data_IF_038226316879
#
_entry.id   IF_038226316879
#
_cell.length_a   1.000
_cell.length_b   1.000
_cell.length_c   1.000
_cell.angle_alpha   90.00
_cell.angle_beta   90.00
_cell.angle_gamma   90.00
#
_symmetry.space_group_name_H-M   'P 1'
#
loop_
_entity.id
_entity.type
_entity.pdbx_description
1 polymer ?
#
# COMPACT_ATOMS: atom_id res chain seq x y z
N UNK A 1 30.53 21.48 15.45
CA UNK A 1 29.50 21.56 15.88
C UNK A 1 28.78 20.56 15.12
N UNK A 2 27.88 19.46 15.68
CA UNK A 2 26.97 18.48 15.59
C UNK A 2 25.75 18.73 15.58
N UNK A 3 24.82 18.80 14.57
CA UNK A 3 23.92 18.73 14.61
C UNK A 3 22.89 17.62 15.03
N UNK A 4 22.32 17.73 16.91
CA UNK A 4 21.53 17.00 16.75
C UNK A 4 19.85 17.19 16.79
N UNK A 5 19.60 16.54 15.48
CA UNK A 5 17.97 16.44 15.36
C UNK A 5 18.35 15.02 16.35
N UNK A 6 17.46 14.52 17.50
CA UNK A 6 16.71 13.57 17.62
C UNK A 6 15.55 13.32 16.91
N UNK A 7 15.53 13.01 15.43
CA UNK A 7 14.60 12.90 14.24
C UNK A 7 14.62 11.16 14.41
N UNK A 8 13.23 10.41 14.75
CA UNK A 8 12.87 9.21 14.85
C UNK A 8 12.84 8.86 13.32
N UNK A 9 13.48 8.31 13.13
CA UNK A 9 13.59 7.60 11.11
C UNK A 9 12.75 6.63 11.39
N UNK A 10 11.42 7.04 11.21
CA UNK A 10 10.71 6.15 10.78
C UNK A 10 10.42 5.59 9.19
N UNK A 11 10.75 4.35 8.82
CA UNK A 11 11.22 4.40 7.37
C UNK A 11 9.26 4.60 7.14
N UNK A 12 9.64 5.65 6.05
CA UNK A 12 8.29 5.67 5.35
C UNK A 12 8.37 5.24 3.95
N UNK A 13 7.85 4.29 3.64
CA UNK A 13 7.38 2.76 2.67
C UNK A 13 7.07 3.96 1.69
N UNK A 14 8.15 3.90 0.58
CA UNK A 14 7.50 4.76 -0.98
C UNK A 14 6.42 4.53 -1.22
N UNK A 15 5.94 5.35 -1.28
CA UNK A 15 4.68 5.12 -2.61
C UNK A 15 5.27 4.72 -3.73
N UNK A 16 5.05 3.72 -4.20
CA UNK A 16 5.79 2.47 -5.51
C UNK A 16 3.93 3.17 -6.75
N UNK A 17 4.89 2.14 -7.90
CA UNK A 17 3.29 2.60 -8.85
C UNK A 17 2.34 1.93 -8.58
N UNK A 18 2.54 0.33 -8.25
CA UNK A 18 1.75 -0.84 -7.64
C UNK A 18 0.59 -0.03 -6.54
N UNK A 19 1.43 0.72 -5.45
CA UNK A 19 0.15 1.16 -4.46
C UNK A 19 -0.19 2.11 -4.52
N UNK A 20 0.19 3.13 -5.55
CA UNK A 20 -0.77 4.28 -6.05
C UNK A 20 -2.01 3.83 -7.21
N UNK A 21 -1.51 2.75 -8.15
CA UNK A 21 -2.75 1.97 -8.84
C UNK A 21 -3.54 1.68 -7.91
N UNK A 22 -3.64 0.71 -6.97
CA UNK A 22 -4.48 0.16 -5.90
C UNK A 22 -5.05 1.18 -5.02
N UNK A 23 -4.41 2.07 -4.66
CA UNK A 23 -5.21 3.07 -4.53
C UNK A 23 -6.36 3.77 -5.15
N UNK A 24 -5.81 4.21 -6.49
CA UNK A 24 -7.00 4.74 -7.04
C UNK A 24 -7.93 4.03 -7.60
N UNK A 25 -7.98 2.22 -8.09
CA UNK A 25 -8.61 1.76 -8.32
C UNK A 25 -10.13 1.15 -7.36
N UNK A 26 -10.42 2.25 -6.50
CA UNK A 26 -11.70 1.71 -5.83
C UNK A 26 -11.88 0.81 -5.10
N UNK A 27 -11.35 -0.59 -5.37
CA UNK A 27 -11.00 -1.77 -4.77
C UNK A 27 -10.75 -1.79 -3.04
N UNK A 28 -9.84 -0.64 -2.69
CA UNK A 28 -9.41 -0.65 -1.15
C UNK A 28 -11.36 -0.72 -0.65
N UNK A 29 -12.01 0.34 -1.12
CA UNK A 29 -13.50 1.31 -1.18
C UNK A 29 -14.37 -0.28 -0.49
N UNK A 30 -13.76 -1.03 -2.01
CA UNK A 30 -15.54 -2.10 -2.24
C UNK A 30 -14.74 -3.55 -1.52
N UNK A 31 -13.91 -3.27 -1.49
CA UNK A 31 -13.38 -4.54 -0.35
C UNK A 31 -13.20 -4.10 0.97
N UNK A 32 -13.27 -3.15 1.61
CA UNK A 32 -13.39 -2.62 3.18
C UNK A 32 -15.19 -2.15 3.14
N UNK A 33 -16.11 -2.26 1.89
CA UNK A 33 -17.57 -2.00 1.93
C UNK A 33 -18.12 -4.01 2.14
N UNK A 34 -17.00 -4.89 1.70
CA UNK A 34 -17.40 -6.13 1.48
C UNK A 34 -17.25 -6.82 2.67
N UNK A 35 -15.92 -6.46 3.44
CA UNK A 35 -15.56 -6.80 4.83
C UNK A 35 -16.93 -6.30 5.85
N UNK A 36 -17.43 -5.29 5.62
CA UNK A 36 -18.10 -4.62 6.41
C UNK A 36 -19.39 -5.46 6.45
N UNK A 37 -20.34 -5.75 5.56
CA UNK A 37 -21.01 -6.73 5.18
C UNK A 37 -21.01 -8.02 6.17
N UNK A 38 -20.05 -8.55 5.78
CA UNK A 38 -19.75 -9.40 6.13
C UNK A 38 -19.10 -9.68 7.54
N UNK A 39 -19.09 -8.62 8.53
CA UNK A 39 -18.56 -8.49 9.84
C UNK A 39 -19.44 -7.51 10.40
N UNK A 40 -20.50 -6.80 11.07
CA UNK A 40 -21.34 -6.29 11.41
C UNK A 40 -21.13 -6.00 12.61
N UNK A 41 -20.23 -6.64 13.48
CA UNK A 41 -19.65 -6.65 14.84
C UNK A 41 -18.96 -6.51 15.44
N UNK A 42 -17.87 -5.77 14.30
CA UNK A 42 -16.54 -6.24 14.39
C UNK A 42 -15.83 -4.96 15.81
N UNK A 43 -15.19 -5.49 16.83
CA UNK A 43 -14.48 -4.73 17.67
C UNK A 43 -13.45 -3.48 17.01
N UNK A 44 -13.46 -2.23 16.53
CA UNK A 44 -12.14 -1.47 15.90
C UNK A 44 -11.55 -1.05 16.88
N UNK A 45 -11.31 -1.02 17.92
CA UNK A 45 -10.45 -0.19 19.16
C UNK A 45 -9.54 -1.34 18.92
N UNK A 46 -9.11 -2.30 18.46
CA UNK A 46 -7.98 -3.04 18.41
C UNK A 46 -7.84 -3.58 17.39
N UNK A 47 -8.83 -3.70 16.47
CA UNK A 47 -9.07 -3.78 15.01
C UNK A 47 -7.50 -4.07 13.87
N UNK A 48 -7.03 -5.08 13.82
CA UNK A 48 -6.05 -5.62 12.94
C UNK A 48 -6.25 -6.95 11.99
N UNK A 49 -6.29 -5.78 10.80
CA UNK A 49 -6.13 -7.12 9.39
C UNK A 49 -4.81 -7.82 9.55
N UNK A 50 -5.40 -9.48 9.59
CA UNK A 50 -4.58 -10.45 9.22
C UNK A 50 -3.70 -10.84 7.89
N UNK A 51 -2.96 -12.04 7.81
CA UNK A 51 -1.90 -12.46 6.60
C UNK A 51 -2.91 -13.11 5.95
N UNK A 52 -4.35 -14.02 6.35
CA UNK A 52 -5.64 -14.30 5.70
C UNK A 52 -5.96 -13.10 4.86
N UNK A 53 -6.48 -11.88 5.81
CA UNK A 53 -7.36 -10.74 5.12
C UNK A 53 -6.42 -10.50 3.95
N UNK A 54 -4.88 -10.54 4.10
CA UNK A 54 -3.98 -10.33 2.91
C UNK A 54 -4.36 -10.66 1.81
N UNK A 55 -4.30 -11.88 1.83
CA UNK A 55 -4.50 -13.35 1.31
C UNK A 55 -5.77 -12.89 0.59
N UNK A 56 -7.11 -12.60 1.08
CA UNK A 56 -8.16 -12.38 0.54
C UNK A 56 -8.34 -11.74 -0.35
N UNK A 57 -8.00 -10.43 0.04
CA UNK A 57 -7.82 -9.10 -0.72
C UNK A 57 -7.15 -9.50 -2.07
N UNK A 58 -5.76 -10.19 -2.45
CA UNK A 58 -5.07 -10.18 -3.70
C UNK A 58 -5.66 -10.79 -4.52
N UNK A 59 -7.01 -12.50 -3.79
CA UNK A 59 -7.91 -12.96 -4.83
C UNK A 59 -8.89 -12.17 -4.85
N UNK A 60 -9.37 -11.12 -4.06
CA UNK A 60 -9.80 -9.50 -4.29
C UNK A 60 -9.76 -9.11 -5.52
N UNK A 61 -8.32 -8.71 -5.57
CA UNK A 61 -7.72 -7.81 -6.78
C UNK A 61 -7.50 -8.90 -8.05
N UNK A 62 -7.70 -10.03 -7.96
CA UNK A 62 -7.52 -10.98 -8.91
C UNK A 62 -8.80 -11.54 -9.85
N UNK A 63 -9.99 -11.41 -9.14
CA UNK A 63 -11.33 -11.44 -9.38
C UNK A 63 -12.02 -10.48 -9.65
N UNK A 64 -12.25 -8.96 -10.21
CA UNK A 64 -11.94 -7.87 -10.24
C UNK A 64 -11.36 -7.49 -10.78
N UNK A 65 -10.38 -8.41 -11.86
CA UNK A 65 -9.58 -7.89 -13.10
C UNK A 65 -8.26 -6.62 -12.41
N UNK A 66 -8.07 -6.43 -11.89
CA UNK A 66 -7.04 -5.56 -11.33
C UNK A 66 -5.94 -5.39 -11.79
N UNK A 67 -5.86 -4.49 -13.16
CA UNK A 67 -4.41 -4.35 -13.36
C UNK A 67 -3.73 -2.61 -13.54
N UNK A 68 -2.58 -2.96 -13.76
CA UNK A 68 -2.08 -1.42 -14.00
C UNK A 68 -0.89 -1.45 -15.06
N UNK A 69 -0.71 -0.60 -15.85
CA UNK A 69 0.40 -0.37 -16.55
C UNK A 69 1.96 0.60 -16.28
N UNK A 70 2.71 0.32 -15.97
CA UNK A 70 4.07 0.68 -15.57
C UNK A 70 4.27 1.61 -16.93
N UNK A 71 5.03 2.07 -16.77
CA UNK A 71 6.42 3.05 -17.68
C UNK A 71 6.86 2.33 -18.57
N UNK A 72 7.62 1.34 -18.00
CA UNK A 72 8.59 0.20 -18.47
C UNK A 72 7.49 -0.95 -19.38
N UNK A 73 6.35 -0.77 -19.06
CA UNK A 73 5.73 -1.91 -19.82
C UNK A 73 5.16 -0.58 -21.53
N UNK A 74 5.04 0.53 -20.71
CA UNK A 74 4.35 1.37 -21.65
C UNK A 74 6.13 1.15 -23.39
N UNK A 75 6.64 1.71 -22.67
CA UNK A 75 8.09 1.58 -23.17
C UNK A 75 8.60 0.41 -23.76
N UNK A 76 8.15 -0.46 -23.51
CA UNK A 76 8.36 -1.84 -24.51
C UNK A 76 7.44 -2.00 -25.35
N UNK A 77 6.40 -1.96 -25.20
CA UNK A 77 5.32 -2.03 -26.06
C UNK A 77 5.66 -0.87 -27.53
N UNK A 78 6.08 0.22 -26.87
CA UNK A 78 6.44 0.97 -27.94
C UNK A 78 7.41 0.62 -28.84
N UNK A 79 8.96 0.12 -28.15
CA UNK A 79 9.64 -0.67 -29.11
C UNK A 79 9.28 -2.04 -29.68
N UNK A 80 8.44 -2.26 -29.39
CA UNK A 80 7.96 -3.84 -29.88
C UNK A 80 7.29 -3.01 -31.40
N UNK A 81 6.05 -2.17 -30.97
CA UNK A 81 4.94 -1.38 -32.09
C UNK A 81 6.28 -0.48 -33.21
N UNK A 82 7.28 -0.12 -32.83
CA UNK A 82 8.28 -0.02 -33.80
C UNK A 82 8.93 -1.04 -34.93
N UNK A 83 9.52 -1.85 -33.84
CA UNK A 83 9.82 -3.25 -35.06
C UNK A 83 9.11 -3.67 -35.83
N UNK A 84 7.70 -3.81 -35.45
CA UNK A 84 6.55 -4.28 -36.19
C UNK A 84 6.80 -3.06 -38.05
N UNK A 85 7.01 -1.94 -37.30
CA UNK A 85 6.80 -1.06 -38.44
C UNK A 85 8.43 -1.46 -39.57
N UNK A 86 9.38 -1.85 -38.57
CA UNK A 86 10.18 -2.18 -39.81
C UNK A 86 10.35 -3.57 -39.84
N UNK A 87 9.92 -4.55 -40.03
CA UNK A 87 9.17 -5.62 -39.56
C UNK A 87 10.74 -6.74 -39.60
N UNK A 88 10.73 -6.25 -37.81
CA UNK A 88 11.99 -6.47 -37.26
C UNK A 88 11.45 -7.98 -36.15
N UNK A 89 9.76 -7.54 -36.14
CA UNK A 89 9.02 -8.38 -34.72
C UNK A 89 9.35 -9.47 -34.93
N UNK A 90 9.37 -10.10 -35.85
CA UNK A 90 9.57 -12.27 -35.73
C UNK A 90 11.33 -12.54 -35.25
N UNK A 91 11.98 -11.61 -35.28
CA UNK A 91 13.50 -11.40 -34.38
C UNK A 91 13.51 -11.32 -32.94
N UNK A 92 12.55 -10.46 -32.58
CA UNK A 92 12.58 -10.03 -31.21
C UNK A 92 11.35 -10.12 -30.46
N UNK A 93 10.03 -10.88 -30.90
CA UNK A 93 8.75 -11.37 -30.26
C UNK A 93 9.30 -12.25 -29.13
N UNK A 94 10.30 -13.30 -28.77
CA UNK A 94 10.32 -14.09 -27.87
C UNK A 94 10.44 -13.62 -26.98
N UNK A 95 12.02 -12.35 -26.80
CA UNK A 95 12.41 -11.64 -25.60
C UNK A 95 11.60 -10.59 -25.02
N UNK A 96 10.87 -9.99 -25.97
CA UNK A 96 9.85 -8.91 -25.80
C UNK A 96 8.61 -9.65 -24.72
N UNK A 97 8.50 -10.96 -25.07
CA UNK A 97 7.66 -11.67 -24.36
C UNK A 97 7.93 -12.34 -23.12
N UNK A 98 9.15 -12.69 -23.31
CA UNK A 98 10.17 -13.18 -21.77
C UNK A 98 9.63 -11.56 -20.78
N UNK A 99 10.42 -10.70 -21.48
CA UNK A 99 10.33 -9.54 -20.35
C UNK A 99 8.80 -8.81 -19.87
N UNK A 100 7.81 -8.99 -21.05
CA UNK A 100 6.78 -8.95 -20.28
C UNK A 100 6.21 -9.94 -19.06
N UNK A 101 6.26 -10.99 -19.87
CA UNK A 101 5.97 -12.48 -18.52
C UNK A 101 6.96 -11.93 -17.14
N UNK A 102 8.41 -11.29 -17.14
CA UNK A 102 9.30 -11.10 -15.88
C UNK A 102 8.18 -9.56 -15.32
N UNK A 103 7.96 -8.93 -15.90
CA UNK A 103 7.42 -7.83 -15.57
C UNK A 103 6.14 -8.27 -14.77
N UNK A 104 5.00 -9.02 -15.60
CA UNK A 104 4.07 -9.59 -14.77
C UNK A 104 4.53 -10.38 -13.75
N UNK A 105 5.42 -10.72 -13.46
CA UNK A 105 6.18 -11.75 -11.70
C UNK A 105 6.38 -10.73 -11.34
N UNK A 106 7.04 -9.36 -11.41
CA UNK A 106 7.43 -8.46 -10.51
C UNK A 106 6.35 -7.36 -9.67
N UNK A 107 5.56 -7.38 -11.01
CA UNK A 107 4.30 -7.10 -9.99
C UNK A 107 3.48 -7.56 -9.27
N UNK A 108 3.67 -8.60 -9.45
CA UNK A 108 3.22 -9.80 -7.83
C UNK A 108 3.50 -9.62 -6.84
N UNK A 109 4.68 -9.64 -7.04
CA UNK A 109 6.01 -9.39 -5.93
C UNK A 109 6.03 -8.14 -5.29
N UNK A 110 6.00 -7.50 -5.75
CA UNK A 110 5.76 -5.78 -6.04
C UNK A 110 4.68 -5.66 -4.53
N UNK A 111 3.07 -6.42 -5.03
CA UNK A 111 2.32 -6.55 -3.90
C UNK A 111 2.55 -7.01 -3.04
N UNK A 112 3.10 -8.25 -2.86
CA UNK A 112 3.58 -8.69 -1.68
C UNK A 112 4.77 -7.79 -0.67
N UNK A 113 5.00 -7.20 -1.20
CA UNK A 113 6.55 -6.17 -0.73
C UNK A 113 5.83 -5.50 0.00
N UNK A 114 4.28 -4.81 -0.38
CA UNK A 114 3.95 -3.58 0.11
C UNK A 114 2.74 -4.40 0.73
N UNK A 115 2.63 -5.36 1.58
CA UNK A 115 1.99 -6.06 2.07
C UNK A 115 1.24 -4.88 3.87
N UNK A 116 2.79 -4.28 3.87
CA UNK A 116 2.18 -3.67 5.83
C UNK A 116 1.67 -2.09 4.92
N UNK A 117 1.90 -1.64 3.82
CA UNK A 117 1.22 -0.58 3.14
C UNK A 117 -0.27 -0.55 2.88
N UNK A 118 -0.55 -1.68 2.38
CA UNK A 118 -2.11 -2.36 1.71
C UNK A 118 -2.82 -2.49 3.05
N UNK A 119 -2.49 -2.96 3.68
CA UNK A 119 -3.47 -3.68 4.94
C UNK A 119 -3.54 -2.63 6.33
N UNK A 120 -2.35 -1.60 6.25
CA UNK A 120 -2.50 -0.17 6.63
C UNK A 120 -3.55 0.50 6.10
N UNK A 121 -3.96 0.86 4.83
CA UNK A 121 -4.88 1.40 3.72
C UNK A 121 -6.14 0.57 4.04
N UNK A 122 -6.26 -0.33 3.99
CA UNK A 122 -7.39 -1.86 4.21
C UNK A 122 -8.09 -1.40 5.56
N UNK A 123 -6.99 -1.24 6.47
CA UNK A 123 -7.90 -0.84 8.21
C UNK A 123 -8.01 0.00 7.86
N UNK A 124 -7.51 1.46 7.57
CA UNK A 124 -8.28 2.94 7.63
C UNK A 124 -9.63 2.72 7.04
N UNK A 125 -9.66 2.34 5.54
CA UNK A 125 -10.97 2.26 5.09
C UNK A 125 -12.24 1.10 5.75
N UNK A 126 -11.82 0.09 6.31
CA UNK A 126 -12.50 -0.43 7.19
C UNK A 126 -13.37 0.64 8.42
N UNK A 127 -12.06 0.82 9.34
CA UNK A 127 -12.55 1.67 10.58
C UNK A 127 -13.12 2.42 10.23
N UNK A 128 -13.02 3.54 9.09
CA UNK A 128 -14.55 4.37 8.57
C UNK A 128 -15.74 4.02 8.19
N UNK A 129 -15.83 2.76 8.24
CA UNK A 129 -16.94 2.36 7.75
C UNK A 129 -18.08 2.03 8.31
N UNK A 130 -17.11 1.68 9.76
CA UNK A 130 -18.12 1.26 11.09
C UNK A 130 -17.89 2.61 11.83
N UNK A 131 -17.06 3.72 11.69
CA UNK A 131 -16.87 4.62 12.98
C UNK A 131 -16.50 6.13 12.57
N UNK A 132 -16.66 6.23 10.88
CA UNK A 132 -16.87 7.25 10.42
C UNK A 132 -15.10 8.12 10.41
N UNK A 133 -14.99 9.12 9.88
CA UNK A 133 -13.40 9.62 10.08
C UNK A 133 -13.47 10.14 11.46
N UNK A 134 -14.04 10.17 12.33
CA UNK A 134 -14.21 10.55 14.04
C UNK A 134 -13.61 9.17 14.43
N UNK A 135 -14.03 8.33 14.41
CA UNK A 135 -13.38 6.93 14.78
C UNK A 135 -12.19 6.62 14.45
N UNK A 136 -11.87 6.93 13.08
CA UNK A 136 -10.56 6.65 12.22
C UNK A 136 -9.48 7.59 12.80
N UNK A 137 -9.83 8.72 14.09
CA UNK A 137 -9.35 9.38 14.54
C UNK A 137 -8.80 8.62 15.73
N UNK A 138 -9.75 8.51 16.50
CA UNK A 138 -9.90 7.64 17.48
C UNK A 138 -8.81 6.26 17.90
N UNK A 139 -8.94 5.61 16.75
CA UNK A 139 -8.48 4.23 16.19
C UNK A 139 -7.02 4.73 15.89
N UNK A 140 -6.39 5.95 15.42
CA UNK A 140 -5.06 5.93 15.32
C UNK A 140 -4.38 6.89 16.55
N UNK A 141 -5.18 7.35 17.69
CA UNK A 141 -4.95 7.62 19.26
C UNK A 141 -4.53 6.22 19.85
N UNK A 142 -5.22 5.35 19.36
CA UNK A 142 -4.88 3.93 20.22
C UNK A 142 -4.22 3.11 19.59
N UNK A 143 -3.52 3.17 18.24
CA UNK A 143 -2.99 2.02 17.50
C UNK A 143 -1.85 2.81 16.44
N UNK A 144 -1.93 3.96 16.67
CA UNK A 144 -0.47 5.07 15.64
C UNK A 144 0.52 5.12 16.58
N UNK A 145 1.69 4.44 16.10
CA UNK A 145 3.03 4.23 16.49
C UNK A 145 3.57 6.03 17.19
N UNK A 146 3.18 6.63 16.19
CA UNK A 146 3.78 7.74 16.08
C UNK A 146 3.32 8.74 17.15
N UNK A 147 1.81 8.86 16.88
CA UNK A 147 0.85 9.51 18.32
C UNK A 147 1.19 8.82 19.60
N UNK A 148 1.15 7.41 19.81
CA UNK A 148 1.71 6.97 21.20
C UNK A 148 3.01 7.32 21.81
N UNK A 149 4.22 7.43 21.14
CA UNK A 149 5.37 7.77 21.00
C UNK A 149 5.47 9.59 21.04
N UNK A 150 4.64 10.29 20.43
CA UNK A 150 4.60 12.00 20.81
C UNK A 150 3.34 11.91 21.86
N UNK A 151 3.09 11.13 22.28
CA UNK A 151 2.03 11.12 23.64
C UNK A 151 2.95 10.85 25.22
N UNK A 152 3.85 9.68 24.67
CA UNK A 152 4.83 9.95 25.33
C UNK A 152 5.83 10.67 25.72
N UNK A 153 6.34 11.26 24.85
CA UNK A 153 7.36 12.21 24.79
C UNK A 153 6.81 13.69 25.61
N UNK A 154 5.45 13.80 25.30
CA UNK A 154 5.10 14.94 26.08
C UNK A 154 5.00 14.97 27.16
N UNK A 155 3.77 13.85 27.30
CA UNK A 155 3.66 13.15 28.74
C UNK A 155 4.99 13.37 29.81
N UNK A 156 6.20 12.93 29.50
CA UNK A 156 7.04 13.04 30.29
C UNK A 156 7.79 14.14 30.21
N UNK A 157 7.92 15.29 31.10
CA UNK A 157 8.80 16.59 31.34
C UNK A 157 10.06 16.23 31.68
N UNK A 158 10.30 15.05 31.55
CA UNK A 158 12.33 15.18 31.67
C UNK A 158 12.67 14.84 30.11
N UNK A 159 12.19 14.30 29.34
CA UNK A 159 12.45 13.51 28.25
C UNK A 159 12.08 14.76 27.30
N UNK A 160 10.48 15.01 27.41
CA UNK A 160 10.36 16.59 26.18
C UNK A 160 11.50 17.86 26.31
N UNK A 161 12.13 17.93 27.94
CA UNK A 161 12.70 18.90 28.02
C UNK A 161 14.53 18.47 27.32
N UNK A 162 14.68 17.14 27.39
CA UNK A 162 16.33 17.17 26.36
C UNK A 162 15.55 17.10 25.14
N UNK A 163 14.58 17.13 24.42
CA UNK A 163 14.14 17.50 23.02
C UNK A 163 14.20 19.37 22.80
N UNK A 164 14.08 19.58 23.30
CA UNK A 164 14.44 21.32 23.32
C UNK A 164 15.42 21.81 23.88
N UNK A 165 16.36 20.83 24.12
CA UNK A 165 17.90 21.56 23.94
C UNK A 165 19.00 21.79 22.78
#
# INVERSE_FOLDING_TARGET
MAAFFPDVTINKVKNTTITKAILNSDLIFDFATDYYYKNPSLDIDNFKLTDTDFKDFKTFLENNNFTFTTDTEKALYKAYETSIKENLNNDIKADYDALISGLRNSKKQAIDAHKDFILKSLTEEIVKRYAYREGLYEYYKANDAHIKKSTQILGNTMTYMDYLR
#
